data_IF_188899906380
#
_entry.id   IF_188899906380
#
_cell.length_a   1.000
_cell.length_b   1.000
_cell.length_c   1.000
_cell.angle_alpha   90.00
_cell.angle_beta   90.00
_cell.angle_gamma   90.00
#
_symmetry.space_group_name_H-M   'P 1'
#
loop_
_entity.id
_entity.type
_entity.pdbx_description
1 polymer ?
#
# COMPACT_ATOMS: atom_id res chain seq x y z
N UNK A 1 -30.30 -0.50 19.77
CA UNK A 1 -31.09 -1.09 18.49
C UNK A 1 -32.41 -0.43 18.24
N UNK A 2 -33.37 0.48 19.33
CA UNK A 2 -34.92 0.91 18.89
C UNK A 2 -33.99 1.90 18.14
N UNK A 3 -33.18 2.64 18.15
CA UNK A 3 -33.04 4.33 17.28
C UNK A 3 -32.85 3.61 15.93
N UNK A 4 -31.74 2.78 15.65
CA UNK A 4 -31.37 2.38 14.53
C UNK A 4 -32.63 1.72 13.74
N UNK A 5 -33.45 1.04 14.09
CA UNK A 5 -34.93 0.40 13.77
C UNK A 5 -35.54 1.62 13.49
N UNK A 6 -36.11 2.47 13.66
CA UNK A 6 -36.76 4.01 13.60
C UNK A 6 -35.60 4.38 12.21
N UNK A 7 -34.70 4.40 12.40
CA UNK A 7 -34.02 5.66 11.46
C UNK A 7 -33.81 4.56 10.32
N UNK A 8 -34.05 3.48 9.96
CA UNK A 8 -34.52 2.65 8.83
C UNK A 8 -35.61 2.75 8.17
N UNK A 9 -36.61 3.00 8.91
CA UNK A 9 -38.13 3.22 8.79
C UNK A 9 -38.17 4.58 8.29
N UNK A 10 -37.20 5.71 8.61
CA UNK A 10 -37.64 6.92 8.34
C UNK A 10 -36.38 7.11 7.15
N UNK A 11 -35.35 5.87 6.86
CA UNK A 11 -34.59 5.94 5.70
C UNK A 11 -35.64 5.86 4.15
N UNK A 12 -36.31 4.92 4.66
CA UNK A 12 -37.31 4.19 4.00
C UNK A 12 -38.21 4.86 3.17
N UNK A 13 -38.79 6.01 4.01
CA UNK A 13 -40.03 6.39 4.20
C UNK A 13 -39.69 8.14 3.53
N UNK A 14 -38.19 9.01 3.62
CA UNK A 14 -38.11 10.22 3.26
C UNK A 14 -37.07 9.87 1.82
N UNK A 15 -35.91 9.36 2.67
CA UNK A 15 -34.83 9.72 1.51
C UNK A 15 -35.11 8.39 0.48
N UNK A 16 -35.23 7.38 0.44
CA UNK A 16 -35.49 6.23 -0.70
C UNK A 16 -36.57 6.73 -1.50
N UNK A 17 -37.80 7.57 -1.05
CA UNK A 17 -39.15 8.55 -1.17
C UNK A 17 -38.69 9.34 -2.51
N UNK A 18 -37.18 10.06 -1.84
CA UNK A 18 -37.41 11.16 -2.21
C UNK A 18 -36.32 10.85 -3.68
N UNK A 19 -35.56 10.05 -3.63
CA UNK A 19 -34.35 9.93 -4.42
C UNK A 19 -34.83 8.45 -5.34
N UNK A 20 -35.84 7.79 -5.73
CA UNK A 20 -35.66 6.83 -6.67
C UNK A 20 -35.13 6.81 -7.74
N UNK A 21 -35.40 7.66 -8.06
CA UNK A 21 -34.83 7.87 -10.02
C UNK A 21 -32.73 7.77 -9.46
N UNK A 22 -32.18 7.60 -8.61
CA UNK A 22 -31.60 7.77 -8.22
C UNK A 22 -30.60 6.80 -7.54
N UNK A 23 -31.56 5.61 -6.69
CA UNK A 23 -31.47 4.52 -6.28
C UNK A 23 -31.24 3.10 -7.30
N UNK A 24 -32.05 3.16 -8.56
CA UNK A 24 -32.58 2.65 -9.46
C UNK A 24 -31.26 2.46 -10.45
N UNK A 25 -31.10 3.68 -10.61
CA UNK A 25 -29.71 4.14 -11.39
C UNK A 25 -28.67 2.94 -10.92
N UNK A 26 -28.38 3.32 -9.32
CA UNK A 26 -27.41 2.79 -8.76
C UNK A 26 -27.41 1.09 -8.07
N UNK A 27 -28.41 0.35 -8.81
CA UNK A 27 -29.01 -0.48 -8.60
C UNK A 27 -28.25 -1.40 -9.71
N UNK A 28 -28.03 -0.80 -10.89
CA UNK A 28 -27.39 -1.50 -12.18
C UNK A 28 -25.94 -1.57 -12.27
N UNK A 29 -25.77 -0.68 -11.59
CA UNK A 29 -24.01 -0.54 -11.08
C UNK A 29 -23.69 0.78 -10.67
N UNK A 30 -22.31 1.01 -10.34
CA UNK A 30 -21.79 2.08 -9.36
C UNK A 30 -20.62 2.52 -10.55
N UNK A 31 -20.60 4.31 -10.62
CA UNK A 31 -19.48 5.14 -11.34
C UNK A 31 -19.03 5.78 -9.98
N UNK A 32 -18.66 5.68 -9.03
CA UNK A 32 -17.76 6.54 -7.68
C UNK A 32 -16.71 7.00 -8.42
N UNK A 33 -16.42 8.79 -7.98
CA UNK A 33 -15.50 9.57 -8.74
C UNK A 33 -14.06 9.10 -8.13
N UNK A 34 -14.13 9.06 -6.81
CA UNK A 34 -13.33 8.99 -5.56
C UNK A 34 -13.20 7.77 -4.74
N UNK A 35 -11.85 7.45 -5.11
CA UNK A 35 -11.83 6.33 -4.03
C UNK A 35 -10.96 7.28 -2.47
N UNK A 36 -12.21 7.20 -1.27
CA UNK A 36 -11.69 7.79 -0.47
C UNK A 36 -11.13 7.14 1.04
N UNK A 37 -9.91 7.42 1.47
CA UNK A 37 -9.51 6.41 2.45
C UNK A 37 -9.49 7.04 3.61
N UNK A 38 -10.26 6.64 4.73
CA UNK A 38 -10.17 7.52 5.93
C UNK A 38 -9.69 6.55 7.57
N UNK A 39 -9.88 7.26 8.39
CA UNK A 39 -10.12 6.48 9.46
C UNK A 39 -11.42 5.79 9.96
N UNK A 40 -11.76 4.67 11.04
CA UNK A 40 -12.95 4.30 10.88
C UNK A 40 -13.52 4.94 12.74
N UNK A 41 -13.07 6.50 12.83
CA UNK A 41 -13.26 6.84 13.93
C UNK A 41 -14.99 6.81 13.27
N UNK A 42 -15.67 7.23 14.64
CA UNK A 42 -17.15 7.45 14.36
C UNK A 42 -17.41 9.06 14.39
N UNK A 43 -16.53 9.63 14.39
CA UNK A 43 -16.54 11.38 14.02
C UNK A 43 -15.97 11.50 12.88
N UNK A 44 -15.64 10.51 12.43
CA UNK A 44 -15.50 11.00 10.42
C UNK A 44 -16.31 10.28 9.91
N UNK A 45 -17.09 10.88 8.94
CA UNK A 45 -17.60 10.63 7.88
C UNK A 45 -17.82 10.94 6.53
N UNK A 46 -17.09 10.20 5.79
CA UNK A 46 -16.49 10.77 4.67
C UNK A 46 -17.90 11.27 3.53
N UNK A 47 -19.09 11.07 3.24
CA UNK A 47 -19.97 11.70 2.52
C UNK A 47 -20.81 13.01 3.29
N UNK A 48 -20.68 12.85 4.58
CA UNK A 48 -21.42 14.04 5.30
C UNK A 48 -19.81 15.18 5.33
N UNK A 49 -18.52 15.25 5.26
CA UNK A 49 -17.84 15.89 5.09
C UNK A 49 -17.61 16.82 3.81
N UNK A 50 -17.80 15.77 2.66
CA UNK A 50 -17.65 16.62 1.54
C UNK A 50 -19.18 16.48 0.95
N UNK A 51 -19.84 16.58 1.65
CA UNK A 51 -21.62 16.66 1.14
C UNK A 51 -22.03 15.63 -0.19
N UNK A 52 -20.84 14.53 -0.39
CA UNK A 52 -21.52 14.05 -1.42
C UNK A 52 -22.64 13.08 -0.87
N UNK A 53 -23.67 12.28 -2.62
CA UNK A 53 -24.16 11.34 -2.59
C UNK A 53 -23.99 9.93 -2.53
N UNK A 54 -25.06 8.79 -2.29
CA UNK A 54 -24.69 7.83 -2.22
C UNK A 54 -24.02 7.70 -3.53
N UNK A 55 -23.14 6.67 -3.80
CA UNK A 55 -22.30 5.99 -5.34
C UNK A 55 -21.63 6.95 -5.96
N UNK A 56 -21.03 8.56 -4.96
CA UNK A 56 -20.36 9.26 -5.65
C UNK A 56 -18.69 8.95 -5.08
N UNK A 57 -18.71 8.36 -3.72
CA UNK A 57 -17.38 7.89 -3.27
C UNK A 57 -17.41 6.20 -2.49
N UNK A 58 -16.03 5.73 -3.53
CA UNK A 58 -16.00 4.31 -2.50
C UNK A 58 -15.01 4.36 -2.00
N UNK A 59 -15.49 3.66 -0.62
CA UNK A 59 -15.34 4.64 0.71
C UNK A 59 -14.26 2.91 1.66
N UNK A 60 -12.98 3.58 1.44
CA UNK A 60 -11.70 2.31 2.60
C UNK A 60 -12.10 2.88 4.30
N UNK A 61 -12.68 2.39 5.21
CA UNK A 61 -12.40 3.05 6.63
C UNK A 61 -11.55 1.95 7.71
N UNK A 62 -10.25 2.45 8.19
CA UNK A 62 -9.58 1.10 8.90
C UNK A 62 -9.05 2.20 9.88
N UNK A 63 -8.46 1.29 11.09
CA UNK A 63 -7.79 2.22 11.82
C UNK A 63 -6.83 3.23 12.07
N UNK A 64 -7.11 4.21 11.69
CA UNK A 64 -5.94 5.26 11.36
C UNK A 64 -6.02 5.64 9.87
N UNK A 65 -6.41 5.22 8.74
CA UNK A 65 -6.98 5.44 7.83
C UNK A 65 -5.30 4.98 6.92
N UNK A 66 -4.43 3.44 7.78
CA UNK A 66 -3.22 2.97 6.84
C UNK A 66 -3.47 1.89 5.84
N UNK A 67 -2.46 2.65 4.94
CA UNK A 67 -2.34 1.35 3.53
C UNK A 67 -1.45 0.93 3.74
N UNK A 68 -1.41 -0.63 3.52
CA UNK A 68 -0.03 -1.31 3.96
C UNK A 68 0.71 -1.30 2.71
N UNK A 69 1.75 -1.46 2.40
CA UNK A 69 2.37 -1.49 1.25
C UNK A 69 2.25 -2.60 0.36
N UNK A 70 2.34 -2.42 -1.37
CA UNK A 70 1.92 -3.79 -1.79
C UNK A 70 2.47 -4.97 -1.37
N UNK A 71 1.86 -6.02 -1.08
CA UNK A 71 2.47 -7.14 -0.69
C UNK A 71 2.82 -7.30 0.94
N UNK A 72 2.50 -6.80 1.99
CA UNK A 72 2.49 -6.52 3.22
C UNK A 72 1.62 -7.43 4.07
N UNK A 73 0.76 -7.43 3.40
CA UNK A 73 -0.85 -7.57 4.18
C UNK A 73 -1.87 -7.88 2.90
N UNK A 74 -2.36 -9.72 3.03
CA UNK A 74 -3.07 -9.82 2.01
C UNK A 74 -4.31 -9.44 2.67
N UNK A 75 -5.02 -8.31 3.08
CA UNK A 75 -5.77 -8.04 3.79
C UNK A 75 -6.99 -6.85 2.39
N UNK A 76 -7.90 -6.89 3.36
CA UNK A 76 -9.35 -6.13 2.35
C UNK A 76 -8.96 -4.97 1.38
N UNK A 77 -8.15 -4.40 2.30
CA UNK A 77 -7.65 -3.20 1.34
C UNK A 77 -6.48 -3.25 0.49
N UNK A 78 -5.50 -3.82 0.14
CA UNK A 78 -5.50 -4.24 -1.02
C UNK A 78 -6.48 -4.41 -2.34
N UNK A 79 -7.13 -5.49 -1.80
CA UNK A 79 -8.09 -5.62 -3.12
C UNK A 79 -8.90 -4.67 -3.56
N UNK A 80 -9.36 -3.83 -2.36
CA UNK A 80 -10.15 -2.77 -2.35
C UNK A 80 -9.86 -1.86 -3.59
N UNK A 81 -8.60 -1.26 -3.46
CA UNK A 81 -7.59 -0.70 -3.98
C UNK A 81 -7.42 -1.19 -5.44
N UNK A 82 -7.16 -1.61 -5.51
CA UNK A 82 -7.06 -2.67 -7.15
C UNK A 82 -8.63 -2.87 -7.46
N UNK A 83 -9.35 -3.33 -7.00
CA UNK A 83 -10.82 -3.35 -7.33
C UNK A 83 -11.57 -1.38 -8.29
N UNK A 84 -11.02 -0.50 -7.16
CA UNK A 84 -11.15 1.05 -7.28
C UNK A 84 -10.54 1.19 -8.67
N UNK A 85 -9.35 0.70 -8.80
CA UNK A 85 -8.55 1.47 -10.13
C UNK A 85 -8.55 0.86 -11.58
N UNK A 86 -8.81 -0.76 -11.01
CA UNK A 86 -8.54 -1.24 -12.08
C UNK A 86 -10.43 -1.55 -13.39
N UNK A 87 -11.30 -2.29 -11.87
CA UNK A 87 -12.49 -2.58 -11.99
C UNK A 87 -12.97 -1.19 -12.36
N UNK A 88 -13.06 -0.05 -11.33
CA UNK A 88 -14.17 1.22 -11.33
C UNK A 88 -13.72 2.29 -12.35
N UNK A 89 -12.20 1.64 -11.86
CA UNK A 89 -11.77 2.61 -12.72
C UNK A 89 -11.58 4.09 -12.30
N UNK A 90 -11.62 4.60 -11.17
CA UNK A 90 -11.29 5.66 -10.33
C UNK A 90 -10.58 6.51 -10.61
N UNK A 91 -10.46 8.00 -11.05
CA UNK A 91 -9.05 8.75 -11.23
C UNK A 91 -8.20 9.44 -10.06
N UNK A 92 -9.01 9.75 -9.09
CA UNK A 92 -9.25 10.26 -7.84
C UNK A 92 -8.51 9.51 -6.47
N UNK A 93 -7.51 9.56 -5.57
CA UNK A 93 -7.66 9.00 -4.23
C UNK A 93 -7.43 10.10 -3.51
N UNK A 94 -8.38 10.18 -2.35
CA UNK A 94 -7.62 10.82 -1.15
C UNK A 94 -7.46 9.97 0.15
N UNK A 95 -6.89 10.51 0.95
CA UNK A 95 -6.16 9.61 1.75
C UNK A 95 -6.61 10.74 2.81
N UNK A 96 -7.38 10.76 3.69
CA UNK A 96 -7.95 11.61 4.95
C UNK A 96 -7.54 11.10 6.61
N UNK A 97 -6.79 11.64 6.74
CA UNK A 97 -5.90 12.20 8.43
C UNK A 97 -7.53 12.62 9.13
N UNK A 98 -6.93 12.44 10.57
CA UNK A 98 -7.62 13.78 11.15
C UNK A 98 -7.27 13.85 12.46
N UNK A 99 -7.63 14.72 13.10
CA UNK A 99 -7.54 15.33 14.50
C UNK A 99 -7.70 14.33 15.37
N UNK A 100 -6.75 14.33 16.50
CA UNK A 100 -7.06 13.28 17.58
C UNK A 100 -7.48 12.16 17.56
N UNK A 101 -6.86 11.93 16.41
CA UNK A 101 -7.01 10.46 15.74
C UNK A 101 -6.61 9.55 17.46
N UNK A 102 -7.34 8.29 17.61
CA UNK A 102 -7.03 7.19 18.41
C UNK A 102 -6.52 6.34 18.24
N UNK A 103 -5.86 6.02 17.17
CA UNK A 103 -4.75 4.89 15.44
C UNK A 103 -3.67 5.88 16.26
N UNK A 104 -3.02 6.94 16.00
CA UNK A 104 -2.50 7.85 16.34
C UNK A 104 -1.59 7.73 17.80
N UNK A 105 -3.04 8.11 18.39
CA UNK A 105 -2.27 8.08 20.07
C UNK A 105 -1.58 6.27 20.85
N UNK A 106 -2.10 5.36 19.83
CA UNK A 106 -2.39 4.20 20.16
C UNK A 106 -0.48 4.17 19.27
N UNK A 107 -0.13 4.24 18.23
CA UNK A 107 1.05 4.31 17.41
C UNK A 107 2.40 4.72 18.27
N UNK A 108 2.37 5.99 19.15
CA UNK A 108 3.10 6.85 20.30
C UNK A 108 3.43 5.74 21.41
N UNK A 109 2.42 4.75 21.56
CA UNK A 109 2.74 3.48 22.48
C UNK A 109 2.50 2.23 21.99
N UNK A 110 2.71 1.89 21.26
CA UNK A 110 2.45 0.63 20.24
C UNK A 110 3.60 -0.43 21.01
N UNK A 111 4.47 -0.42 22.09
CA UNK A 111 5.15 -1.65 22.35
C UNK A 111 4.26 -2.15 23.50
N UNK A 112 2.80 -1.36 23.98
CA UNK A 112 1.92 -1.40 25.33
C UNK A 112 0.29 -2.24 24.72
N UNK A 113 0.82 -1.78 23.21
CA UNK A 113 -0.52 -2.50 22.64
C UNK A 113 -0.70 -4.29 22.62
N UNK A 114 0.56 -4.07 22.55
CA UNK A 114 1.25 -6.06 21.91
C UNK A 114 0.29 -7.40 22.86
N UNK A 115 0.71 -6.72 24.34
CA UNK A 115 0.06 -7.95 25.35
C UNK A 115 -1.45 -7.41 25.25
N UNK A 116 -2.39 -6.20 24.92
CA UNK A 116 -3.93 -6.07 25.65
C UNK A 116 -4.67 -5.88 24.15
N UNK A 117 -4.03 -5.82 23.12
CA UNK A 117 -4.63 -5.88 21.92
C UNK A 117 -3.87 -6.07 20.67
N UNK A 118 -3.28 -7.39 20.67
CA UNK A 118 -2.37 -7.86 19.75
C UNK A 118 -2.33 -7.41 18.17
N UNK A 119 -3.84 -7.33 17.40
CA UNK A 119 -4.11 -7.23 16.46
C UNK A 119 -4.51 -5.84 16.57
N UNK A 120 -4.71 -4.96 16.82
CA UNK A 120 -4.44 -3.24 17.08
C UNK A 120 -2.70 -3.41 16.67
N UNK A 121 -1.73 -4.01 17.46
CA UNK A 121 -0.27 -4.11 17.33
C UNK A 121 -0.03 -4.48 16.00
N UNK A 122 -0.12 -5.51 15.78
CA UNK A 122 0.07 -5.86 14.12
C UNK A 122 -0.33 -4.91 12.98
N UNK A 123 -1.46 -4.45 13.24
CA UNK A 123 -2.03 -3.52 12.26
C UNK A 123 -1.40 -2.33 11.80
N UNK A 124 -1.13 -1.75 13.47
CA UNK A 124 -0.49 -0.16 13.53
C UNK A 124 1.01 -0.37 13.15
N UNK A 125 1.56 -1.48 12.87
CA UNK A 125 2.68 -1.84 12.15
C UNK A 125 2.94 -1.30 11.23
N UNK A 126 2.09 -1.31 10.34
CA UNK A 126 2.11 -0.20 8.64
C UNK A 126 2.12 0.78 9.43
N UNK A 127 2.06 1.65 10.00
CA UNK A 127 2.29 2.77 10.81
C UNK A 127 3.86 3.68 11.12
N UNK A 128 4.49 1.87 11.16
CA UNK A 128 5.67 2.36 11.89
C UNK A 128 6.64 3.44 11.59
N UNK A 129 7.13 3.63 10.16
CA UNK A 129 7.55 4.83 9.16
C UNK A 129 7.41 5.80 9.86
N UNK A 130 5.73 6.15 9.85
CA UNK A 130 5.44 7.47 10.57
C UNK A 130 6.05 7.83 11.58
N UNK A 131 5.43 6.30 12.66
CA UNK A 131 6.27 6.73 14.11
C UNK A 131 7.45 6.90 13.94
N UNK A 132 8.81 6.19 13.36
CA UNK A 132 10.17 6.84 13.14
C UNK A 132 10.39 8.28 12.88
N UNK A 133 9.82 8.48 11.99
CA UNK A 133 10.36 9.44 10.94
C UNK A 133 9.76 10.72 11.69
N UNK A 134 8.49 10.62 12.71
CA UNK A 134 8.00 11.99 14.01
C UNK A 134 9.39 12.18 14.73
N UNK A 135 9.54 10.40 15.26
CA UNK A 135 10.47 10.64 16.86
C UNK A 135 11.81 11.49 16.26
N UNK A 136 12.56 10.79 14.93
CA UNK A 136 13.92 11.42 14.48
C UNK A 136 13.58 12.99 14.32
N UNK A 137 12.40 13.37 13.63
CA UNK A 137 12.58 14.82 12.92
C UNK A 137 11.90 15.78 13.90
N UNK A 138 10.56 15.51 14.91
CA UNK A 138 10.28 16.26 15.83
C UNK A 138 10.63 15.89 17.27
N UNK A 139 11.79 15.31 17.69
CA UNK A 139 12.24 15.22 18.78
C UNK A 139 11.18 15.50 20.36
N UNK A 140 11.24 17.11 20.38
CA UNK A 140 10.46 17.86 21.60
C UNK A 140 9.21 17.80 21.58
N UNK A 141 8.48 17.26 20.16
CA UNK A 141 7.20 17.27 19.94
C UNK A 141 6.11 16.40 21.03
N UNK A 142 5.36 16.94 22.23
CA UNK A 142 4.98 16.06 23.27
C UNK A 142 3.02 15.84 23.28
N UNK A 143 2.56 15.34 23.41
CA UNK A 143 1.38 15.39 23.96
C UNK A 143 0.16 15.18 22.45
N UNK A 144 -0.89 16.26 22.93
CA UNK A 144 -1.55 16.59 21.51
C UNK A 144 -0.86 17.11 20.77
N UNK A 145 0.32 17.78 20.08
CA UNK A 145 0.79 18.20 19.54
C UNK A 145 1.45 17.33 18.48
N UNK A 146 2.55 16.35 19.55
CA UNK A 146 2.95 14.98 18.80
C UNK A 146 1.77 14.19 17.74
N UNK A 147 0.91 14.25 18.16
CA UNK A 147 -0.67 13.34 17.75
C UNK A 147 -1.10 14.10 16.23
N UNK A 148 -0.55 15.34 16.30
CA UNK A 148 -1.37 16.35 15.02
C UNK A 148 0.06 16.19 14.21
N UNK A 149 1.54 16.15 14.38
CA UNK A 149 2.04 15.75 13.50
C UNK A 149 2.02 14.70 13.07
N UNK A 150 1.83 13.34 13.55
CA UNK A 150 1.51 12.15 13.49
C UNK A 150 0.74 11.80 12.39
N UNK A 151 -0.47 12.18 12.89
CA UNK A 151 -1.72 12.50 11.53
C UNK A 151 -1.40 12.98 10.17
N UNK A 152 -0.66 14.23 10.29
CA UNK A 152 -0.07 14.87 8.96
C UNK A 152 1.06 14.09 8.31
N UNK A 153 1.74 13.46 9.01
CA UNK A 153 2.96 12.30 8.80
C UNK A 153 2.24 11.47 8.37
N UNK A 154 1.45 10.37 8.95
CA UNK A 154 0.91 9.82 8.68
C UNK A 154 0.25 9.20 7.31
N UNK A 155 -0.32 10.67 6.59
CA UNK A 155 -1.29 10.67 5.68
C UNK A 155 0.01 10.94 4.24
N UNK A 156 0.96 11.58 4.64
CA UNK A 156 2.28 11.31 3.83
C UNK A 156 2.66 10.11 3.35
N UNK A 157 3.09 9.36 4.67
CA UNK A 157 3.49 7.85 4.67
C UNK A 157 2.55 6.92 3.62
N UNK A 158 0.88 7.27 3.65
CA UNK A 158 0.19 6.18 3.43
C UNK A 158 0.04 6.58 1.67
N UNK A 159 0.46 8.08 1.64
CA UNK A 159 0.60 8.16 0.06
C UNK A 159 1.74 7.32 -0.59
N UNK A 160 2.72 7.32 0.05
CA UNK A 160 3.79 6.94 -0.62
C UNK A 160 3.64 4.54 -0.44
N UNK A 161 2.96 4.65 0.62
CA UNK A 161 2.79 3.44 0.45
C UNK A 161 1.64 2.95 -0.80
N UNK A 162 0.70 3.89 -1.00
CA UNK A 162 -0.77 3.30 -1.93
C UNK A 162 -0.02 3.52 -3.24
N UNK A 163 1.18 4.74 -3.32
CA UNK A 163 2.44 4.54 -4.48
C UNK A 163 3.16 3.03 -4.46
N UNK A 164 3.56 2.18 -3.93
CA UNK A 164 4.05 0.86 -3.91
C UNK A 164 2.95 -0.14 -4.52
N UNK A 165 2.00 0.17 -4.69
CA UNK A 165 0.82 -0.74 -6.10
C UNK A 165 1.01 -0.27 -7.05
N UNK A 166 1.29 -1.38 -7.92
CA UNK A 166 1.67 -1.45 -9.13
C UNK A 166 0.66 -0.94 -10.21
N UNK A 167 -0.72 -1.25 -9.84
CA UNK A 167 -1.56 -0.12 -10.89
C UNK A 167 -1.89 0.96 -10.59
N UNK A 168 -1.48 1.42 -9.17
CA UNK A 168 -1.20 2.86 -8.76
C UNK A 168 -0.47 3.56 -9.79
N UNK A 169 1.01 2.55 -9.32
CA UNK A 169 2.06 3.61 -9.93
C UNK A 169 1.97 3.78 -11.61
N UNK A 170 1.29 2.52 -12.31
CA UNK A 170 0.95 2.88 -13.57
C UNK A 170 0.46 3.81 -14.11
N UNK A 171 -0.93 4.19 -13.63
CA UNK A 171 -1.72 5.07 -13.39
C UNK A 171 -1.23 6.01 -13.25
N UNK A 172 -0.90 6.49 -12.22
CA UNK A 172 -0.09 7.87 -11.85
C UNK A 172 1.13 8.54 -13.01
N UNK A 173 1.78 7.62 -13.84
CA UNK A 173 2.74 7.72 -14.56
C UNK A 173 2.30 8.08 -15.97
N UNK A 174 0.99 7.13 -16.11
CA UNK A 174 0.25 7.82 -17.32
C UNK A 174 -0.51 9.02 -17.03
N UNK A 175 -0.45 9.44 -15.79
CA UNK A 175 -1.59 10.92 -15.92
C UNK A 175 -2.99 10.81 -15.51
N UNK A 176 -3.42 9.28 -15.17
CA UNK A 176 -4.56 9.25 -15.43
C UNK A 176 -5.21 8.83 -13.86
N UNK A 177 -3.92 9.03 -12.43
CA UNK A 177 -4.30 9.05 -11.50
C UNK A 177 -3.79 10.35 -10.71
N UNK A 178 -4.98 10.90 -9.51
CA UNK A 178 -4.16 12.08 -9.21
C UNK A 178 -4.97 11.61 -7.50
N UNK A 179 -3.36 11.84 -6.78
CA UNK A 179 -3.89 11.39 -4.89
C UNK A 179 -3.58 12.63 -4.25
N UNK A 180 -4.48 12.81 -3.47
CA UNK A 180 -4.61 13.87 -2.35
C UNK A 180 -4.31 13.40 -1.02
N UNK A 181 -3.65 14.21 -0.45
CA UNK A 181 -3.75 14.16 1.15
C UNK A 181 -4.40 15.06 1.88
N UNK A 182 -5.28 14.71 2.76
CA UNK A 182 -6.37 15.29 3.43
C UNK A 182 -6.20 15.71 4.88
N UNK A 183 -6.34 16.59 5.87
CA UNK A 183 -6.32 16.44 7.57
C UNK A 183 -7.90 17.24 7.68
N UNK A 184 -8.66 16.56 8.68
CA UNK A 184 -9.86 16.93 8.65
C UNK A 184 -9.90 17.18 10.61
N UNK A 185 -10.14 18.28 10.54
CA UNK A 185 -10.32 19.08 11.91
C UNK A 185 -11.60 18.88 12.43
N UNK A 186 -11.88 18.00 13.39
CA UNK A 186 -13.36 17.18 14.08
C UNK A 186 -13.96 18.51 14.55
N UNK A 187 -13.22 19.78 15.75
CA UNK A 187 -13.93 20.77 16.13
C UNK A 187 -13.97 22.03 15.43
N UNK A 188 -13.07 22.23 13.90
CA UNK A 188 -13.90 23.11 13.53
C UNK A 188 -14.90 23.11 11.86
N UNK A 189 -14.88 21.45 11.61
CA UNK A 189 -14.89 21.21 10.63
C UNK A 189 -14.48 21.25 8.93
N UNK A 190 -12.99 22.08 9.60
CA UNK A 190 -12.05 22.57 8.54
C UNK A 190 -11.10 21.10 7.93
N UNK A 191 -11.00 20.96 6.80
CA UNK A 191 -10.42 20.36 6.07
C UNK A 191 -9.03 21.16 5.23
N UNK A 192 -7.54 20.37 5.34
CA UNK A 192 -6.79 20.91 4.84
C UNK A 192 -5.90 19.87 3.93
N UNK A 193 -5.38 20.29 2.87
CA UNK A 193 -5.20 19.49 1.94
C UNK A 193 -3.62 19.42 1.53
N UNK A 194 -2.93 18.78 1.63
CA UNK A 194 -1.52 18.72 0.93
C UNK A 194 -0.83 19.49 -0.16
N UNK A 195 0.43 20.41 -0.04
CA UNK A 195 0.55 20.87 -1.49
C UNK A 195 1.63 20.22 -1.50
N UNK A 196 2.24 19.87 -2.36
CA UNK A 196 3.28 19.05 -3.13
C UNK A 196 4.19 20.12 -3.42
N UNK A 197 3.70 21.59 -3.49
CA UNK A 197 4.77 22.21 -3.96
C UNK A 197 5.31 23.47 -2.81
N UNK A 198 4.50 23.73 -2.10
CA UNK A 198 4.79 24.51 -0.92
C UNK A 198 5.16 23.45 0.35
N UNK A 199 5.29 22.38 0.35
CA UNK A 199 5.19 20.91 1.21
C UNK A 199 4.84 21.90 2.40
N UNK A 200 3.14 22.07 2.67
CA UNK A 200 2.74 22.64 3.38
C UNK A 200 1.07 22.46 3.56
N UNK A 201 0.30 21.99 4.58
CA UNK A 201 -1.28 21.47 4.35
C UNK A 201 -1.93 23.06 4.33
N UNK A 202 -2.91 23.29 3.69
CA UNK A 202 -3.39 24.59 2.80
C UNK A 202 -4.55 24.10 2.63
N UNK A 203 -5.67 25.19 2.46
CA UNK A 203 -7.17 25.22 2.58
C UNK A 203 -7.25 24.41 1.03
N UNK A 204 -8.19 23.69 1.10
CA UNK A 204 -8.31 22.90 -0.20
C UNK A 204 -8.45 23.25 -1.62
N UNK A 205 -9.57 24.80 -1.82
CA UNK A 205 -9.28 25.57 -2.66
C UNK A 205 -8.06 25.10 -4.25
N UNK A 206 -7.01 25.86 -3.14
CA UNK A 206 -5.99 25.92 -3.96
C UNK A 206 -5.43 24.80 -4.91
N UNK A 207 -6.40 23.40 -4.59
CA UNK A 207 -6.20 22.27 -5.35
C UNK A 207 -7.39 22.04 -6.93
N UNK A 208 -8.02 23.24 -6.82
CA UNK A 208 -9.33 23.26 -7.44
C UNK A 208 -8.74 23.81 -9.43
N UNK A 209 -7.57 24.27 -8.76
CA UNK A 209 -7.00 25.51 -9.92
C UNK A 209 -6.37 23.83 -10.85
N UNK A 210 -6.56 23.86 -12.40
CA UNK A 210 -6.00 23.19 -13.30
C UNK A 210 -5.15 21.84 -12.87
N UNK A 211 -5.11 20.49 -13.84
CA UNK A 211 -4.43 19.59 -13.65
C UNK A 211 -3.21 19.80 -13.83
N UNK A 212 -1.32 19.53 -13.40
CA UNK A 212 -0.24 19.87 -13.85
C UNK A 212 -0.33 19.06 -15.13
N UNK A 213 0.45 20.10 -15.68
CA UNK A 213 0.68 19.66 -17.20
C UNK A 213 1.10 18.64 -17.21
N UNK A 214 0.91 17.23 -17.93
CA UNK A 214 1.66 16.06 -17.92
C UNK A 214 2.81 15.87 -18.06
N UNK A 215 3.39 15.39 -17.22
CA UNK A 215 5.20 15.37 -16.97
C UNK A 215 5.29 14.22 -18.02
N UNK A 216 6.49 14.51 -19.08
CA UNK A 216 6.61 13.25 -20.07
C UNK A 216 7.18 12.38 -19.22
N UNK A 217 6.71 11.34 -20.40
CA UNK A 217 7.09 10.08 -19.67
C UNK A 217 8.41 9.68 -19.42
N UNK A 218 8.34 9.07 -17.97
CA UNK A 218 10.00 8.53 -18.07
C UNK A 218 10.74 7.56 -19.15
N UNK A 219 10.01 7.30 -19.76
CA UNK A 219 10.67 6.62 -21.25
C UNK A 219 11.21 8.52 -22.07
N UNK A 220 10.19 9.26 -22.07
CA UNK A 220 10.79 10.17 -22.68
C UNK A 220 11.84 11.13 -22.01
N UNK A 221 11.96 11.62 -20.70
CA UNK A 221 12.87 12.11 -20.06
C UNK A 221 14.33 11.19 -20.00
N UNK A 222 13.81 9.66 -20.53
CA UNK A 222 15.52 8.77 -20.37
C UNK A 222 15.98 9.10 -21.47
N UNK A 223 14.79 9.24 -22.80
CA UNK A 223 15.87 9.36 -24.60
C UNK A 223 15.91 10.83 -24.47
N UNK A 224 15.53 12.07 -23.49
CA UNK A 224 16.20 12.92 -23.90
C UNK A 224 17.67 13.10 -23.19
N UNK A 225 17.41 12.67 -22.45
CA UNK A 225 18.80 12.38 -21.40
C UNK A 225 19.97 11.69 -22.14
N UNK A 226 19.60 10.73 -23.03
CA UNK A 226 20.08 9.89 -23.44
C UNK A 226 20.89 10.68 -25.02
N UNK A 227 20.57 11.59 -25.61
CA UNK A 227 20.57 12.25 -26.32
C UNK A 227 21.49 13.89 -26.18
N UNK A 228 21.63 13.92 -24.68
CA UNK A 228 21.95 15.04 -23.98
C UNK A 228 23.97 14.74 -24.33
N UNK A 229 24.91 15.88 -24.93
CA UNK A 229 26.28 15.36 -25.20
C UNK A 229 26.89 14.90 -23.79
N UNK A 230 27.67 14.06 -23.54
CA UNK A 230 28.20 13.72 -22.24
C UNK A 230 28.46 14.65 -21.62
N UNK A 231 28.33 15.14 -20.48
CA UNK A 231 28.99 15.57 -19.10
C UNK A 231 29.86 14.91 -19.10
N UNK A 232 31.67 15.61 -19.30
CA UNK A 232 32.53 14.89 -18.01
C UNK A 232 32.60 14.67 -17.15
N UNK A 233 31.94 13.87 -16.49
CA UNK A 233 32.28 13.37 -15.12
C UNK A 233 34.08 13.33 -14.97
N UNK A 234 34.92 13.47 -14.53
CA UNK A 234 35.61 13.46 -14.52
C UNK A 234 35.51 12.81 -13.19
N UNK A 235 35.54 11.57 -12.87
CA UNK A 235 35.78 10.54 -11.41
C UNK A 235 36.94 10.36 -11.78
N UNK A 236 37.27 10.78 -10.12
CA UNK A 236 39.07 10.80 -9.85
C UNK A 236 39.25 9.36 -9.89
N UNK A 237 40.43 8.46 -10.76
CA UNK A 237 40.72 7.35 -10.79
C UNK A 237 40.82 6.80 -9.08
N UNK A 238 40.39 5.85 -8.92
CA UNK A 238 40.58 5.33 -8.15
C UNK A 238 42.76 4.56 -7.84
N UNK A 239 43.43 4.70 -7.07
CA UNK A 239 44.75 4.55 -6.82
C UNK A 239 44.52 2.76 -6.14
N UNK A 240 45.28 2.64 -7.58
CA UNK A 240 45.18 0.92 -7.30
C UNK A 240 46.08 0.55 -6.48
N UNK A 241 45.97 0.29 -5.02
CA UNK A 241 47.58 -0.29 -4.61
C UNK A 241 47.40 -1.62 -4.78
N UNK A 242 48.93 -1.87 -5.58
CA UNK A 242 49.12 -3.33 -5.49
C UNK A 242 48.62 -4.26 -4.73
N UNK A 243 47.77 -4.98 -4.00
CA UNK A 243 47.57 -6.69 -3.59
C UNK A 243 47.87 -7.43 -4.37
N UNK A 244 48.85 -8.22 -3.67
CA UNK A 244 49.53 -9.10 -4.16
C UNK A 244 48.62 -10.93 -4.15
N UNK A 245 48.55 -11.59 -5.85
CA UNK A 245 48.00 -12.69 -5.44
C UNK A 245 47.81 -13.71 -4.72
N UNK A 246 46.56 -13.85 -4.10
CA UNK A 246 46.07 -15.28 -3.79
C UNK A 246 45.46 -15.94 -4.80
N UNK A 247 45.23 -17.83 -4.64
CA UNK A 247 45.16 -18.08 -5.61
C UNK A 247 43.42 -18.47 -5.47
N UNK A 248 42.93 -18.69 -6.64
CA UNK A 248 41.62 -18.88 -7.56
C UNK A 248 41.11 -20.24 -6.04
N UNK A 249 40.03 -20.05 -5.65
CA UNK A 249 38.97 -20.43 -4.52
C UNK A 249 38.24 -21.25 -6.13
N UNK A 250 38.41 -22.76 -5.61
CA UNK A 250 37.84 -23.78 -6.05
C UNK A 250 36.36 -23.81 -5.62
N UNK A 251 35.03 -24.30 -6.70
CA UNK A 251 33.98 -24.67 -6.41
C UNK A 251 33.63 -25.26 -5.22
N UNK A 252 33.30 -24.36 -4.22
CA UNK A 252 32.24 -24.88 -3.36
C UNK A 252 31.49 -26.27 -3.15
N UNK A 253 31.58 -27.47 -3.46
CA UNK A 253 30.88 -28.01 -3.33
C UNK A 253 30.15 -28.50 -2.00
N UNK A 254 28.66 -28.38 -2.80
CA UNK A 254 27.02 -28.25 -1.63
C UNK A 254 27.46 -29.40 -0.73
N UNK A 255 26.72 -28.85 0.32
CA UNK A 255 26.53 -29.60 1.86
C UNK A 255 25.97 -30.70 1.53
N UNK A 256 26.01 -31.97 2.14
CA UNK A 256 24.97 -32.96 1.78
C UNK A 256 23.57 -32.77 2.12
N UNK A 257 23.34 -31.81 2.99
CA UNK A 257 21.66 -31.33 3.07
C UNK A 257 21.61 -30.22 2.46
N UNK A 258 22.17 -29.21 1.71
CA UNK A 258 21.98 -29.11 0.45
C UNK A 258 21.58 -29.50 -0.84
N UNK A 259 22.12 -30.74 -1.13
CA UNK A 259 21.70 -31.46 -2.67
C UNK A 259 19.89 -31.97 -2.02
N UNK A 260 20.12 -32.35 -0.62
CA UNK A 260 18.82 -32.90 -0.19
C UNK A 260 17.91 -32.09 -0.11
N UNK A 261 17.85 -30.71 -0.05
CA UNK A 261 17.27 -29.69 -0.18
C UNK A 261 16.69 -29.50 -1.71
N UNK A 262 17.73 -29.82 -2.61
CA UNK A 262 17.28 -29.32 -4.34
C UNK A 262 17.07 -30.05 -4.57
N UNK A 263 17.08 -31.81 -3.46
CA UNK A 263 16.34 -32.78 -4.35
C UNK A 263 15.00 -32.62 -4.00
N UNK A 264 14.08 -32.43 -3.03
CA UNK A 264 13.14 -31.80 -2.36
C UNK A 264 12.39 -30.97 -3.51
N UNK A 265 13.08 -29.70 -3.39
CA UNK A 265 12.23 -28.48 -4.43
C UNK A 265 12.11 -29.05 -5.40
N UNK A 266 12.97 -29.96 -6.64
CA UNK A 266 12.74 -30.61 -8.04
C UNK A 266 11.60 -31.54 -7.96
N UNK A 267 11.47 -32.24 -6.39
CA UNK A 267 9.99 -33.23 -6.64
C UNK A 267 8.90 -32.40 -6.39
N UNK A 268 9.01 -31.29 -5.56
CA UNK A 268 7.38 -30.21 -5.51
C UNK A 268 7.20 -29.73 -6.53
N UNK A 269 8.82 -29.57 -7.87
CA UNK A 269 8.00 -28.62 -8.99
C UNK A 269 7.69 -29.63 -10.21
N UNK A 270 7.37 -30.89 -9.74
CA UNK A 270 7.73 -32.32 -10.70
C UNK A 270 6.11 -32.97 -10.36
N UNK A 271 5.40 -32.83 -9.72
CA UNK A 271 4.48 -33.20 -9.13
C UNK A 271 3.10 -32.75 -9.07
N UNK A 272 1.85 -32.86 -9.87
CA UNK A 272 0.76 -32.51 -10.06
C UNK A 272 -0.16 -32.40 -8.83
N UNK A 273 -0.76 -31.45 -8.49
CA UNK A 273 -1.61 -31.18 -7.36
C UNK A 273 -2.96 -31.88 -7.79
N UNK A 274 -3.45 -32.36 -6.73
CA UNK A 274 -4.98 -33.20 -6.85
C UNK A 274 -5.78 -31.88 -6.72
N UNK A 275 -5.64 -31.09 -5.71
CA UNK A 275 -6.63 -30.17 -5.36
C UNK A 275 -5.82 -29.02 -4.61
N UNK A 276 -6.98 -27.86 -4.57
CA UNK A 276 -6.75 -26.31 -3.83
C UNK A 276 -5.42 -26.31 -2.81
N UNK A 277 -6.03 -27.07 -1.72
CA UNK A 277 -5.62 -27.26 -0.64
C UNK A 277 -3.81 -27.79 -0.44
N UNK A 278 -3.68 -29.10 -1.55
CA UNK A 278 -2.39 -29.29 -2.16
C UNK A 278 -1.48 -28.17 -2.67
N UNK A 279 -2.22 -27.33 -3.80
CA UNK A 279 -1.44 -25.79 -4.65
C UNK A 279 -1.03 -25.36 -2.79
N UNK A 280 -1.74 -24.79 -1.46
CA UNK A 280 -1.39 -24.02 -0.73
C UNK A 280 -0.34 -24.85 0.24
N UNK A 281 -0.60 -25.74 0.58
CA UNK A 281 0.26 -26.91 1.37
C UNK A 281 1.50 -26.53 0.33
N UNK A 282 1.52 -27.30 -1.26
CA UNK A 282 3.18 -26.99 -2.17
C UNK A 282 3.77 -25.51 -1.85
N UNK A 283 2.83 -24.78 -1.40
CA UNK A 283 3.79 -23.57 -1.45
C UNK A 283 4.14 -22.94 -0.08
N UNK A 284 3.59 -23.52 0.83
CA UNK A 284 4.20 -22.99 2.34
C UNK A 284 5.07 -24.42 2.27
N UNK A 285 5.33 -25.76 1.54
CA UNK A 285 6.67 -26.75 1.49
C UNK A 285 8.18 -25.72 0.99
N UNK A 286 7.85 -25.45 -0.31
CA UNK A 286 8.70 -24.42 -1.30
C UNK A 286 9.19 -23.19 -0.54
N UNK A 287 8.35 -22.30 0.04
CA UNK A 287 8.71 -21.56 1.02
C UNK A 287 9.67 -21.64 2.13
N UNK A 288 9.51 -22.84 3.20
CA UNK A 288 10.35 -23.33 3.67
C UNK A 288 11.73 -24.27 3.39
N UNK A 289 11.20 -24.63 2.76
CA UNK A 289 12.80 -25.37 1.82
C UNK A 289 13.60 -24.00 1.52
N UNK A 290 13.06 -23.16 1.08
CA UNK A 290 14.13 -21.76 0.48
C UNK A 290 14.38 -21.24 1.64
N UNK A 291 14.02 -21.26 2.72
CA UNK A 291 14.69 -20.91 3.73
C UNK A 291 15.66 -21.59 4.28
N UNK A 292 15.54 -22.75 4.75
CA UNK A 292 16.42 -23.99 4.76
C UNK A 292 17.34 -23.99 3.98
N UNK A 293 17.11 -23.76 2.82
CA UNK A 293 17.74 -23.84 1.88
C UNK A 293 19.21 -22.61 1.97
N UNK A 294 18.96 -21.09 2.05
CA UNK A 294 19.66 -20.28 2.86
C UNK A 294 20.74 -20.63 3.95
N UNK A 295 20.21 -21.17 4.43
CA UNK A 295 21.26 -21.35 5.69
C UNK A 295 22.12 -22.48 6.00
N UNK A 296 21.94 -23.46 4.77
CA UNK A 296 23.03 -24.35 4.03
C UNK A 296 23.64 -24.41 2.87
N UNK A 297 23.68 -23.15 2.90
CA UNK A 297 24.76 -22.51 1.82
C UNK A 297 24.39 -22.06 0.40
N UNK A 298 22.41 -22.02 0.08
CA UNK A 298 22.47 -21.99 -1.61
C UNK A 298 22.35 -20.90 -1.94
N UNK A 299 23.24 -20.29 -2.87
CA UNK A 299 23.06 -19.00 -3.16
C UNK A 299 21.58 -18.31 -3.55
N UNK A 300 21.68 -16.95 -3.24
CA UNK A 300 20.15 -16.24 -3.51
C UNK A 300 20.04 -16.48 -4.54
N UNK A 301 20.65 -16.35 -6.22
CA UNK A 301 20.35 -16.25 -7.44
C UNK A 301 19.59 -17.78 -7.45
N UNK A 302 20.18 -19.14 -6.96
CA UNK A 302 19.62 -20.03 -7.50
C UNK A 302 17.86 -20.48 -6.10
N UNK A 303 18.47 -19.72 -5.28
CA UNK A 303 16.97 -20.33 -4.47
C UNK A 303 15.68 -19.08 -5.35
N UNK A 304 16.29 -17.97 -5.72
CA UNK A 304 15.39 -17.08 -6.89
C UNK A 304 15.41 -17.94 -7.87
N UNK A 305 15.85 -18.60 -7.96
CA UNK A 305 15.35 -19.31 -9.61
C UNK A 305 14.15 -20.25 -9.56
N UNK A 306 14.26 -21.38 -8.43
CA UNK A 306 13.50 -21.97 -7.86
C UNK A 306 12.64 -21.15 -7.67
N UNK A 307 12.25 -20.11 -6.74
CA UNK A 307 11.19 -19.57 -6.95
C UNK A 307 10.08 -19.18 -8.10
N UNK A 308 11.00 -18.73 -9.07
CA UNK A 308 10.56 -18.02 -10.34
C UNK A 308 10.07 -19.51 -11.24
N UNK A 309 10.38 -20.68 -11.18
CA UNK A 309 9.92 -21.97 -11.94
C UNK A 309 9.11 -22.43 -11.14
N UNK A 310 8.83 -22.19 -9.87
CA UNK A 310 7.35 -22.45 -8.89
C UNK A 310 6.17 -21.91 -9.21
N UNK A 311 6.56 -20.51 -9.55
CA UNK A 311 5.46 -19.56 -9.41
C UNK A 311 5.04 -19.93 -11.12
N UNK A 312 5.75 -19.99 -12.29
CA UNK A 312 5.49 -20.39 -13.15
C UNK A 312 4.30 -21.81 -13.60
N UNK A 313 4.69 -22.55 -12.55
CA UNK A 313 3.81 -23.74 -12.61
C UNK A 313 2.43 -23.71 -12.09
N UNK A 314 2.34 -22.51 -11.27
CA UNK A 314 0.97 -22.62 -10.50
C UNK A 314 0.30 -22.24 -11.57
N UNK A 315 -0.38 -21.44 -12.12
CA UNK A 315 -1.11 -20.84 -13.58
C UNK A 315 -1.82 -22.66 -14.49
N UNK A 316 -0.50 -23.22 -14.59
CA UNK A 316 -0.50 -24.58 -15.04
C UNK A 316 -1.08 -25.42 -14.49
N UNK A 317 -0.95 -25.50 -13.04
CA UNK A 317 -1.98 -26.56 -11.76
C UNK A 317 -3.41 -25.65 -12.23
N UNK A 318 -3.14 -24.81 -11.96
CA UNK A 318 -5.11 -23.87 -11.86
C UNK A 318 -5.54 -24.48 -13.13
N UNK A 319 -5.16 -24.43 -14.15
CA UNK A 319 -5.70 -25.10 -15.40
C UNK A 319 -6.07 -26.20 -15.85
N UNK A 320 -5.73 -27.30 -14.74
CA UNK A 320 -5.75 -28.62 -14.99
C UNK A 320 -6.77 -29.29 -13.97
N UNK A 321 -7.05 -28.45 -12.81
CA UNK A 321 -7.83 -28.43 -11.84
C UNK A 321 -9.21 -27.84 -12.33
N UNK A 322 -9.01 -27.06 -13.27
CA UNK A 322 -11.07 -26.45 -13.59
C UNK A 322 -11.26 -26.87 -15.21
#
# INVERSE_FOLDING_TARGET
>A
MKKLVRGLQEFKQSYVAQNQELLEELSHGQKPRVLFISCSDSRVDPNLITQTDVGELFVIRNAGNIVPPYGAANGGEGGTIEYAIAALEIDQVVICGHSHCGAMKGLMKLNKLQADMPLVYDWLQHAETTRRLVAENYPESQGEERVEILVAENVLVQIDNLKTYPIVRSRLLQGKLQIYGWIYHIETGEVLAYDDQTHTYIPPQSQLLDPPPSLPSRLEQYLISTHAPPVACEVPAPRLQSASSSPAASPVNGTPAADRIRSQLNALLKASPDSWVDVEDRMRSMSKLLEDARHEGMSASEAQNYHHKFSEQIPRWLRQMG
#
